data_IF_664328694315
#
_entry.id   IF_664328694315
#
_cell.length_a   1.000
_cell.length_b   1.000
_cell.length_c   1.000
_cell.angle_alpha   90.00
_cell.angle_beta   90.00
_cell.angle_gamma   90.00
#
_symmetry.space_group_name_H-M   'P 1'
#
loop_
_entity.id
_entity.type
_entity.pdbx_description
1 polymer ?
#
# COMPACT_ATOMS: atom_id res chain seq x y z
N UNK A 1 -1.21 -10.72 6.01
CA UNK A 1 -1.52 -9.03 6.03
C UNK A 1 -2.03 -9.12 4.47
N UNK A 2 -2.88 -8.34 4.61
CA UNK A 2 -3.64 -7.88 2.92
C UNK A 2 -2.37 -6.56 2.31
N UNK A 3 -2.22 -7.02 1.35
CA UNK A 3 -0.97 -6.09 0.75
C UNK A 3 -1.35 -5.37 -0.39
N UNK A 4 -0.41 -4.57 -1.28
CA UNK A 4 -0.58 -4.33 -2.86
C UNK A 4 0.59 -4.70 -3.24
N UNK A 5 0.70 -5.07 -4.37
CA UNK A 5 1.78 -5.44 -5.12
C UNK A 5 1.62 -4.71 -6.46
N UNK A 6 2.96 -4.10 -7.05
CA UNK A 6 2.67 -3.74 -8.18
C UNK A 6 4.56 -3.76 -8.90
N UNK A 7 4.45 -3.94 -9.94
CA UNK A 7 6.07 -3.66 -10.85
C UNK A 7 6.31 -2.42 -11.18
N UNK A 8 7.50 -2.00 -11.13
CA UNK A 8 8.08 -1.21 -11.50
C UNK A 8 8.44 -1.11 -13.25
N UNK A 9 8.39 0.00 -13.74
CA UNK A 9 9.00 0.02 -15.20
C UNK A 9 10.39 -0.29 -15.45
N UNK A 10 10.49 -1.03 -16.57
CA UNK A 10 12.48 -1.29 -16.88
C UNK A 10 13.35 -0.15 -16.47
N UNK A 11 12.90 0.82 -17.58
CA UNK A 11 13.56 2.56 -17.60
C UNK A 11 14.09 3.05 -15.96
N UNK A 12 12.58 2.31 -15.15
CA UNK A 12 13.21 2.77 -13.39
C UNK A 12 14.19 1.74 -13.08
N UNK A 13 14.27 0.58 -13.23
CA UNK A 13 14.72 0.09 -13.00
C UNK A 13 16.42 0.13 -13.38
N UNK A 14 16.42 0.44 -14.67
CA UNK A 14 17.94 0.95 -14.76
C UNK A 14 18.17 1.93 -14.25
N UNK A 15 17.47 2.84 -13.99
CA UNK A 15 18.14 3.87 -13.26
C UNK A 15 18.41 3.87 -11.70
N UNK A 16 18.06 2.43 -11.29
CA UNK A 16 17.99 2.06 -10.18
C UNK A 16 19.39 1.81 -10.14
N UNK A 17 19.89 0.92 -11.05
CA UNK A 17 21.03 0.01 -10.81
C UNK A 17 22.32 1.17 -11.13
N UNK A 18 22.52 2.14 -11.89
CA UNK A 18 22.77 3.46 -12.07
C UNK A 18 23.70 3.85 -10.74
N UNK A 19 22.78 3.95 -9.59
CA UNK A 19 23.24 4.03 -8.29
C UNK A 19 24.53 3.52 -7.57
N UNK A 20 24.89 2.06 -8.18
CA UNK A 20 25.83 1.28 -7.42
C UNK A 20 26.19 1.36 -6.50
N UNK A 21 26.97 1.83 -5.15
CA UNK A 21 27.56 1.80 -3.92
C UNK A 21 26.38 2.63 -3.10
N UNK A 22 25.91 3.58 -3.82
CA UNK A 22 24.41 3.71 -3.01
C UNK A 22 23.30 3.48 -3.18
N UNK A 23 22.73 2.30 -3.37
CA UNK A 23 22.06 1.62 -3.61
C UNK A 23 21.27 1.27 -2.24
N UNK A 24 21.97 0.69 -2.00
CA UNK A 24 21.17 1.22 -0.33
C UNK A 24 21.26 1.44 0.73
N UNK A 25 21.46 3.04 0.38
CA UNK A 25 20.79 4.08 1.32
C UNK A 25 19.95 4.67 0.72
N UNK A 26 19.27 4.95 -0.93
CA UNK A 26 19.05 5.36 -1.41
C UNK A 26 17.17 4.46 -1.69
N UNK A 27 17.37 3.57 -1.71
CA UNK A 27 16.41 2.75 -2.16
C UNK A 27 15.55 2.24 -0.87
N UNK A 28 15.96 2.73 0.53
CA UNK A 28 14.07 2.89 1.00
C UNK A 28 14.05 4.27 1.02
N UNK A 29 14.13 5.29 0.45
CA UNK A 29 13.97 6.64 -0.04
C UNK A 29 13.23 6.65 -0.64
N UNK A 30 13.24 5.91 -1.56
CA UNK A 30 12.74 5.54 -2.87
C UNK A 30 11.28 5.01 -2.96
N UNK A 31 11.30 3.50 -2.21
CA UNK A 31 10.48 2.40 -1.19
C UNK A 31 9.19 3.89 -0.48
N UNK A 32 9.75 4.05 0.41
CA UNK A 32 9.04 5.03 1.15
C UNK A 32 8.09 6.20 0.36
N UNK A 33 8.65 7.35 -0.79
CA UNK A 33 7.89 7.46 -1.55
C UNK A 33 7.05 7.09 -2.10
N UNK A 34 7.24 5.97 -2.77
CA UNK A 34 6.21 4.92 -3.23
C UNK A 34 4.74 4.73 -2.65
N UNK A 35 5.36 4.10 -1.38
CA UNK A 35 4.55 3.44 -0.57
C UNK A 35 3.30 4.60 0.25
N UNK A 36 3.68 6.00 0.43
CA UNK A 36 3.10 6.97 0.80
C UNK A 36 2.41 7.52 -0.10
N UNK A 37 2.55 7.13 -1.55
CA UNK A 37 1.04 7.72 -2.60
C UNK A 37 0.23 6.21 -2.26
N UNK A 38 0.25 5.45 -2.41
CA UNK A 38 0.04 3.89 -2.65
C UNK A 38 -1.22 4.02 -0.75
N UNK A 39 -0.52 4.31 -0.02
CA UNK A 39 -1.19 4.21 1.37
C UNK A 39 -2.16 5.54 1.23
N UNK A 40 -1.48 6.91 0.96
CA UNK A 40 -2.82 7.59 0.60
C UNK A 40 -4.13 7.29 0.14
N UNK A 41 -3.50 6.78 -1.03
CA UNK A 41 -4.69 6.38 -1.66
C UNK A 41 -5.91 5.09 -1.53
N UNK A 42 -5.20 4.18 -0.86
CA UNK A 42 -5.54 3.26 -0.11
C UNK A 42 -6.54 3.67 1.33
N UNK A 43 -6.12 4.88 1.85
CA UNK A 43 -6.55 5.58 2.94
C UNK A 43 -8.15 6.12 1.79
N UNK A 44 -8.06 7.15 1.42
CA UNK A 44 -8.97 7.87 0.07
C UNK A 44 -9.84 6.27 -0.34
N UNK A 45 -10.39 5.63 -0.37
CA UNK A 45 -10.66 4.40 -1.24
C UNK A 45 -11.78 3.91 0.04
N UNK A 46 -10.80 3.64 0.84
CA UNK A 46 -11.32 2.71 1.95
C UNK A 46 -12.37 3.71 2.93
N UNK A 47 -11.98 5.11 2.84
CA UNK A 47 -13.67 6.05 3.43
C UNK A 47 -14.09 5.79 2.69
N UNK A 48 -14.30 5.39 1.32
CA UNK A 48 -15.23 5.60 0.12
C UNK A 48 -16.31 4.63 0.03
N UNK A 49 -15.89 3.41 1.03
CA UNK A 49 -16.50 2.11 0.92
C UNK A 49 -16.67 2.14 2.30
N UNK A 50 -16.26 2.05 3.52
CA UNK A 50 -16.84 1.59 4.58
C UNK A 50 -18.37 2.57 4.88
N UNK A 51 -19.05 1.55 5.00
CA UNK A 51 -20.45 2.17 5.51
C UNK A 51 -21.20 2.41 3.99
N UNK A 52 -20.70 1.88 3.26
CA UNK A 52 -21.71 2.48 1.96
C UNK A 52 -22.30 1.17 1.67
N UNK A 53 -23.35 1.23 0.97
CA UNK A 53 -24.13 0.24 0.16
C UNK A 53 -24.14 -1.07 0.87
N UNK A 54 -24.69 -0.65 2.69
CA UNK A 54 -24.64 -1.92 3.42
C UNK A 54 -26.12 -2.27 3.46
N UNK A 55 -26.72 -3.61 3.64
CA UNK A 55 -28.42 -3.49 4.17
C UNK A 55 -28.64 -3.39 5.26
N UNK A 56 -27.90 -3.10 5.90
CA UNK A 56 -27.80 -2.78 7.51
C UNK A 56 -27.16 -1.40 8.08
N UNK A 57 -27.40 -0.49 9.34
CA UNK A 57 -26.33 0.49 9.54
C UNK A 57 -25.48 -0.32 9.85
N UNK A 58 -24.13 0.90 9.35
CA UNK A 58 -22.64 0.81 9.56
C UNK A 58 -22.18 0.03 11.19
N UNK A 59 -21.93 -0.58 11.31
CA UNK A 59 -21.21 -0.97 12.80
C UNK A 59 -19.81 -0.55 12.81
N UNK A 60 -19.61 0.39 11.42
CA UNK A 60 -17.93 0.36 11.30
C UNK A 60 -17.47 2.07 12.92
N UNK A 61 -16.44 1.22 13.27
CA UNK A 61 -15.82 1.90 14.55
C UNK A 61 -14.26 2.71 13.95
N UNK A 62 -14.01 2.61 12.83
CA UNK A 62 -13.03 3.19 12.48
C UNK A 62 -11.45 2.21 12.29
N UNK A 63 -11.77 0.99 13.55
CA UNK A 63 -10.75 0.30 13.35
C UNK A 63 -9.73 -0.09 12.57
N UNK A 64 -10.58 -0.34 11.58
CA UNK A 64 -10.28 -0.89 10.09
C UNK A 64 -9.14 0.02 9.44
N UNK A 65 -9.43 1.24 9.19
CA UNK A 65 -8.84 2.37 8.83
C UNK A 65 -7.80 2.92 9.36
N UNK A 66 -8.25 2.61 10.76
CA UNK A 66 -6.64 3.15 11.56
C UNK A 66 -5.40 1.90 11.69
N UNK A 67 -6.17 1.13 10.91
CA UNK A 67 -5.07 -0.20 10.93
C UNK A 67 -4.28 0.09 9.52
N UNK A 68 -4.31 0.63 8.74
CA UNK A 68 -3.58 1.11 7.38
C UNK A 68 -2.58 1.69 8.30
N UNK A 69 -1.03 1.06 7.63
CA UNK A 69 -0.05 1.44 7.14
C UNK A 69 1.30 0.95 6.30
N UNK A 70 1.94 1.16 6.49
CA UNK A 70 3.48 1.13 5.70
C UNK A 70 4.17 0.48 7.20
N UNK A 71 4.81 -0.79 6.37
CA UNK A 71 6.28 -1.16 7.10
C UNK A 71 7.67 -0.39 6.99
N UNK A 72 8.38 -0.20 7.66
CA UNK A 72 10.00 0.75 7.09
C UNK A 72 10.14 -0.53 5.55
N UNK A 73 11.39 0.04 5.36
CA UNK A 73 11.73 -0.28 4.19
C UNK A 73 12.89 -1.39 4.91
N UNK A 74 13.05 -2.69 4.32
CA UNK A 74 13.63 -4.00 4.78
C UNK A 74 14.32 -4.74 3.84
N UNK A 75 15.23 -5.35 4.15
CA UNK A 75 15.63 -6.43 2.96
C UNK A 75 15.36 -7.71 3.39
N UNK A 76 15.10 -8.36 2.42
CA UNK A 76 14.93 -10.06 2.46
C UNK A 76 16.00 -10.65 2.68
N UNK A 77 15.53 -12.22 2.69
CA UNK A 77 16.50 -13.06 2.64
C UNK A 77 17.70 -13.19 1.82
N UNK A 78 17.06 -12.61 0.72
CA UNK A 78 17.81 -12.40 -0.59
C UNK A 78 18.15 -11.13 -1.03
N UNK A 79 18.79 -9.85 0.33
CA UNK A 79 18.87 -8.99 0.21
C UNK A 79 18.13 -7.95 -0.69
N UNK A 80 16.93 -8.16 -1.07
CA UNK A 80 16.17 -7.46 -2.31
C UNK A 80 15.88 -6.62 -0.80
N UNK A 81 15.86 -4.85 -1.75
CA UNK A 81 14.56 -4.51 -0.65
C UNK A 81 12.87 -4.63 -0.77
N UNK A 82 12.27 -4.17 0.07
CA UNK A 82 11.07 -3.92 -0.04
C UNK A 82 10.62 -3.64 0.97
N UNK A 83 9.17 -3.02 0.61
CA UNK A 83 8.25 -2.55 1.31
C UNK A 83 6.50 -2.32 1.35
N UNK A 84 5.84 -2.84 2.64
CA UNK A 84 4.65 -3.35 2.91
C UNK A 84 3.59 -2.22 2.90
N UNK A 85 2.57 -2.29 2.21
CA UNK A 85 1.60 -1.09 2.45
C UNK A 85 0.15 -2.12 2.70
N UNK A 86 -0.75 -1.65 3.69
CA UNK A 86 -1.76 -2.69 3.83
C UNK A 86 -2.09 -2.55 5.04
N UNK A 87 -2.70 -3.46 5.82
CA UNK A 87 -4.10 -3.51 6.80
C UNK A 87 -2.89 -4.31 7.68
N UNK A 88 -2.75 -3.44 9.44
CA UNK A 88 -1.82 -4.80 10.00
C UNK A 88 -2.30 -5.63 10.36
N UNK A 89 -1.88 -6.58 11.32
CA UNK A 89 -2.77 -7.85 11.85
C UNK A 89 -3.27 -7.70 13.34
N UNK A 90 -3.74 -6.38 13.87
CA UNK A 90 -4.30 -5.51 15.12
C UNK A 90 -5.72 -6.44 14.60
N UNK A 91 -6.40 -6.73 15.42
CA UNK A 91 -7.88 -6.87 16.00
C UNK A 91 -8.47 -5.60 16.25
N UNK A 92 -9.78 -5.90 16.26
CA UNK A 92 -10.61 -4.31 16.85
C UNK A 92 -11.14 -5.00 18.35
N UNK A 93 -12.07 -4.50 19.01
CA UNK A 93 -12.21 -4.22 20.19
C UNK A 93 -13.16 -5.66 21.07
N UNK A 94 -13.45 -6.10 19.59
CA UNK A 94 -14.51 -7.56 19.62
C UNK A 94 -13.70 -8.67 19.07
N UNK A 95 -12.38 -8.58 18.90
CA UNK A 95 -11.19 -9.77 18.60
C UNK A 95 -11.29 -10.16 17.50
N UNK A 96 -11.88 -8.91 15.83
CA UNK A 96 -12.09 -9.56 15.04
C UNK A 96 -10.75 -8.90 14.26
N UNK A 97 -9.95 -9.87 13.57
CA UNK A 97 -8.88 -9.60 12.59
C UNK A 97 -9.36 -8.31 11.72
N UNK A 98 -8.42 -7.10 11.87
CA UNK A 98 -9.08 -5.81 10.57
C UNK A 98 -8.10 -6.57 9.22
N UNK A 99 -7.47 -7.29 9.01
CA UNK A 99 -6.76 -8.35 7.98
C UNK A 99 -8.15 -9.06 7.31
N UNK A 100 -9.03 -9.34 8.13
CA UNK A 100 -10.25 -10.56 7.35
C UNK A 100 -11.04 -9.25 6.96
N UNK A 101 -11.61 -8.18 7.94
CA UNK A 101 -12.55 -6.94 7.19
C UNK A 101 -12.02 -6.31 6.48
N UNK A 102 -10.83 -6.43 5.42
CA UNK A 102 -10.09 -5.53 4.47
C UNK A 102 -10.46 -6.26 3.59
N UNK A 103 -9.92 -7.85 3.63
CA UNK A 103 -10.50 -9.05 2.83
C UNK A 103 -12.07 -8.96 2.45
N UNK A 104 -12.68 -9.06 3.26
CA UNK A 104 -13.99 -9.22 2.96
C UNK A 104 -14.66 -8.10 2.17
N UNK A 105 -14.59 -6.85 2.01
CA UNK A 105 -14.57 -5.75 1.49
C UNK A 105 -14.22 -6.00 0.07
N UNK A 106 -12.90 -6.06 -0.04
CA UNK A 106 -12.08 -6.33 -1.15
C UNK A 106 -12.65 -7.30 -2.18
N UNK A 107 -13.27 -8.89 -2.00
CA UNK A 107 -13.34 -9.90 -2.24
C UNK A 107 -15.09 -10.44 -2.29
N UNK A 108 -16.01 -9.43 -1.09
CA UNK A 108 -17.36 -9.36 -0.69
C UNK A 108 -17.25 -11.29 0.07
N UNK A 109 -18.60 -10.81 0.29
CA UNK A 109 -18.79 -12.38 0.92
C UNK A 109 -20.27 -12.54 0.58
N UNK A 110 -21.04 -13.51 0.96
CA UNK A 110 -22.50 -13.94 0.86
C UNK A 110 -23.91 -12.71 1.57
N UNK A 111 -24.50 -11.99 -0.01
CA UNK A 111 -24.93 -11.09 0.91
C UNK A 111 -24.35 -9.87 0.73
N UNK A 112 -23.32 -9.68 0.60
CA UNK A 112 -22.28 -8.20 0.19
C UNK A 112 -21.45 -8.15 -0.61
N UNK A 113 -21.86 -7.62 -1.81
CA UNK A 113 -20.92 -7.48 -2.75
C UNK A 113 -19.39 -7.04 -2.98
N UNK A 114 -18.55 -6.92 -3.72
CA UNK A 114 -17.08 -6.86 -3.33
C UNK A 114 -17.00 -5.54 -3.85
N UNK A 115 -16.13 -4.86 -2.87
CA UNK A 115 -15.84 -3.59 -3.35
C UNK A 115 -14.45 -3.23 -3.18
N UNK A 116 -13.71 -3.60 -3.85
CA UNK A 116 -12.11 -3.75 -4.61
C UNK A 116 -11.74 -2.71 -4.45
N UNK A 117 -11.47 -2.34 -2.95
CA UNK A 117 -10.93 -0.74 -2.73
C UNK A 117 -9.27 -0.83 -2.53
N UNK A 118 -8.61 -1.79 -2.55
CA UNK A 118 -7.13 -2.08 -2.16
C UNK A 118 -6.20 -2.65 -4.03
N UNK A 119 -7.35 -3.66 -4.65
CA UNK A 119 -7.28 -3.37 -6.42
C UNK A 119 -7.23 -1.82 -6.95
N UNK A 120 -8.18 -1.14 -6.62
CA UNK A 120 -8.61 0.17 -7.25
C UNK A 120 -7.55 1.16 -6.93
N UNK A 121 -6.77 1.46 -5.48
CA UNK A 121 -5.93 1.98 -4.77
C UNK A 121 -3.97 1.68 -5.80
N UNK A 122 -4.45 0.36 -6.26
CA UNK A 122 -2.57 0.21 -6.71
C UNK A 122 -3.56 0.47 -8.24
N UNK A 123 -4.20 0.66 -9.02
CA UNK A 123 -4.28 1.17 -9.91
C UNK A 123 -4.77 2.37 -10.30
N UNK A 124 -5.21 3.12 -9.68
CA UNK A 124 -5.32 4.80 -9.15
C UNK A 124 -3.89 5.40 -8.75
N UNK A 125 -3.34 4.67 -7.84
CA UNK A 125 -2.09 5.29 -7.05
C UNK A 125 -0.66 5.22 -7.94
N UNK A 126 -0.74 4.27 -8.90
CA UNK A 126 0.72 3.79 -9.67
C UNK A 126 1.48 4.30 -10.23
N UNK A 127 0.59 5.67 -11.39
CA UNK A 127 1.20 6.51 -11.79
C UNK A 127 1.98 7.32 -10.99
N UNK A 128 1.14 8.02 -9.71
CA UNK A 128 1.53 8.21 -8.97
C UNK A 128 2.71 8.20 -7.79
N UNK A 129 2.68 7.10 -7.64
CA UNK A 129 3.44 6.12 -6.84
C UNK A 129 5.44 6.41 -7.72
N UNK A 130 5.18 6.22 -9.03
CA UNK A 130 6.24 5.79 -9.75
C UNK A 130 7.45 7.23 -9.91
N UNK A 131 5.75 8.29 -10.19
CA UNK A 131 6.34 9.61 -10.24
C UNK A 131 7.07 10.51 -8.87
N UNK A 132 6.40 10.11 -7.65
CA UNK A 132 7.79 10.27 -6.81
C UNK A 132 8.52 9.71 -6.63
N UNK A 133 8.56 8.32 -6.65
CA UNK A 133 9.60 7.23 -6.94
C UNK A 133 10.94 8.08 -7.60
N UNK A 134 10.48 8.13 -9.14
CA UNK A 134 11.56 8.49 -10.13
C UNK A 134 11.85 10.20 -9.17
N UNK A 135 11.46 10.91 -8.88
CA UNK A 135 11.39 12.50 -8.41
C UNK A 135 12.51 12.10 -7.33
N UNK A 136 12.61 11.11 -6.18
CA UNK A 136 13.67 11.07 -5.43
C UNK A 136 15.08 10.55 -5.89
N UNK A 137 14.80 9.52 -6.96
CA UNK A 137 15.41 8.85 -7.25
C UNK A 137 16.44 10.38 -8.30
N UNK A 138 15.92 10.46 -9.02
CA UNK A 138 16.19 11.70 -9.56
C UNK A 138 17.55 13.06 -9.10
N UNK A 139 16.90 13.06 -7.39
CA UNK A 139 17.42 13.77 -6.74
C UNK A 139 18.69 13.22 -6.49
N UNK A 140 19.19 12.04 -6.52
CA UNK A 140 19.75 11.25 -5.93
C UNK A 140 21.21 11.06 -6.40
N UNK A 141 20.57 10.92 -8.50
CA UNK A 141 21.44 11.11 -9.05
C UNK A 141 22.24 11.89 -9.89
N UNK A 142 21.57 13.37 -9.20
CA UNK A 142 22.26 14.23 -9.52
C UNK A 142 23.36 14.69 -8.79
N UNK A 143 24.66 15.25 -9.64
CA UNK A 143 25.93 15.33 -8.45
C UNK A 143 25.64 16.37 -7.30
#
# INVERSE_FOLDING_TARGET
>A
MAKVTMKLPDDFLKDLSRLGDKFDSVAPKVLEAGGKVILSQMRTNLASVVGKDTKYESRSTGDLENSLGMTPALQDRNGEWNIRVGVGDDKDSKGVPNALKAQLLEYGKSGQPAKPWMKSARSKGRKKAIASMKQVLEGELLP
#
